data_IF_850153518104
#
_entry.id   IF_850153518104
#
_cell.length_a   1.000
_cell.length_b   1.000
_cell.length_c   1.000
_cell.angle_alpha   90.00
_cell.angle_beta   90.00
_cell.angle_gamma   90.00
#
_symmetry.space_group_name_H-M   'P 1'
#
loop_
_entity.id
_entity.type
_entity.pdbx_description
1 polymer ?
#
# COMPACT_ATOMS: atom_id res chain seq x y z
N UNK A 1 46.34 5.04 34.38
CA UNK A 1 44.86 4.63 34.05
C UNK A 1 44.91 5.17 32.13
N UNK A 2 44.85 4.59 31.02
CA UNK A 2 44.99 4.69 29.97
C UNK A 2 43.58 5.67 29.89
N UNK A 3 44.36 7.16 28.92
CA UNK A 3 43.62 7.84 27.99
C UNK A 3 42.60 7.66 27.30
N UNK A 4 41.12 7.05 27.56
CA UNK A 4 40.48 6.21 26.26
C UNK A 4 40.14 7.89 25.96
N UNK A 5 40.54 8.26 24.37
CA UNK A 5 39.32 9.35 23.61
C UNK A 5 38.33 8.79 23.50
N UNK A 6 37.35 9.27 24.35
CA UNK A 6 35.98 8.87 23.88
C UNK A 6 35.22 10.20 23.08
N UNK A 7 34.41 10.14 22.53
CA UNK A 7 33.67 10.85 21.84
C UNK A 7 32.38 10.80 22.30
N UNK A 8 31.39 11.32 22.48
CA UNK A 8 29.93 11.48 23.40
C UNK A 8 29.31 12.37 21.89
N UNK A 9 28.31 11.41 21.71
CA UNK A 9 26.99 12.13 20.51
C UNK A 9 25.71 11.97 21.00
N UNK A 10 25.19 13.24 21.38
CA UNK A 10 23.92 13.38 21.50
C UNK A 10 22.79 13.35 20.81
N UNK A 11 21.63 12.76 20.67
CA UNK A 11 20.60 12.74 19.89
C UNK A 11 19.02 13.55 20.71
N UNK A 12 18.22 13.99 19.75
CA UNK A 12 16.74 14.82 20.23
C UNK A 12 16.42 14.47 19.08
N UNK A 13 14.96 13.27 19.54
CA UNK A 13 13.66 13.64 18.76
C UNK A 13 12.52 14.24 19.16
N UNK A 14 12.23 14.76 17.92
CA UNK A 14 10.84 15.75 18.08
C UNK A 14 9.66 15.22 18.23
N UNK A 15 9.01 13.75 18.22
CA UNK A 15 8.04 13.71 17.89
C UNK A 15 7.83 12.16 18.56
N UNK A 16 6.71 11.47 19.08
CA UNK A 16 6.29 10.19 19.45
C UNK A 16 7.50 9.33 18.14
N UNK A 17 8.05 8.31 19.18
CA UNK A 17 8.71 7.40 18.24
C UNK A 17 8.40 6.11 18.88
N UNK A 18 8.51 5.17 18.05
CA UNK A 18 8.45 4.05 18.39
C UNK A 18 9.43 3.19 18.74
N UNK A 19 9.84 2.33 20.00
CA UNK A 19 10.97 1.56 20.40
C UNK A 19 11.51 1.05 19.26
N UNK A 20 11.14 0.22 18.25
CA UNK A 20 11.55 -0.65 17.35
C UNK A 20 12.47 0.49 16.44
N UNK A 21 11.95 1.92 16.55
CA UNK A 21 12.71 2.17 15.17
C UNK A 21 14.15 2.88 15.91
N UNK A 22 14.24 3.14 17.19
CA UNK A 22 15.81 3.59 17.85
C UNK A 22 16.53 2.61 17.52
N UNK A 23 17.45 3.06 16.44
CA UNK A 23 18.19 2.33 16.19
C UNK A 23 19.96 3.05 16.14
N UNK A 24 21.22 2.21 16.10
CA UNK A 24 22.40 2.99 15.80
C UNK A 24 23.04 2.82 14.72
N UNK A 25 23.56 3.77 13.88
CA UNK A 25 24.15 3.50 12.64
C UNK A 25 25.93 3.49 13.11
N UNK A 26 26.84 2.56 12.89
CA UNK A 26 27.98 3.26 13.22
C UNK A 26 29.18 2.55 12.06
N UNK A 27 29.41 3.29 11.51
CA UNK A 27 30.69 3.40 10.10
C UNK A 27 31.02 4.41 9.91
N UNK A 28 32.14 4.44 8.68
CA UNK A 28 32.84 5.39 8.26
C UNK A 28 31.91 6.32 7.04
N UNK A 29 31.05 6.76 7.61
CA UNK A 29 29.92 7.61 6.73
C UNK A 29 30.62 8.72 6.47
N UNK A 30 30.42 9.25 5.42
CA UNK A 30 30.22 11.09 4.59
C UNK A 30 28.66 11.35 4.90
N UNK A 31 28.72 12.36 5.15
CA UNK A 31 27.23 12.98 5.25
C UNK A 31 27.14 14.03 3.68
N UNK A 32 26.01 14.00 3.32
CA UNK A 32 25.57 15.31 2.30
C UNK A 32 24.10 15.25 2.54
N UNK A 33 23.67 16.41 2.14
CA UNK A 33 22.53 16.94 2.49
C UNK A 33 21.23 17.88 1.51
N UNK A 34 20.38 17.60 1.35
CA UNK A 34 19.44 18.37 -0.07
C UNK A 34 17.86 18.94 0.78
N UNK A 35 17.45 19.69 0.01
CA UNK A 35 16.08 19.86 0.79
C UNK A 35 15.09 20.00 -0.54
N UNK A 36 14.17 19.69 0.59
CA UNK A 36 12.56 20.06 -0.75
C UNK A 36 11.78 20.94 -0.06
N UNK A 37 12.22 22.33 -1.01
CA UNK A 37 11.41 23.19 -0.21
C UNK A 37 9.68 23.35 -1.24
N UNK A 38 8.72 23.73 0.20
CA UNK A 38 7.42 23.43 0.08
C UNK A 38 7.23 25.26 0.19
N UNK A 39 5.75 25.43 -0.30
CA UNK A 39 5.12 26.62 0.47
C UNK A 39 5.17 27.49 1.56
N UNK A 40 4.76 26.64 2.70
CA UNK A 40 5.03 27.50 3.89
C UNK A 40 6.51 27.21 4.92
N UNK A 41 6.74 25.60 4.05
CA UNK A 41 8.62 25.23 5.10
C UNK A 41 9.26 24.64 3.95
N UNK A 42 10.51 24.42 4.91
CA UNK A 42 11.07 23.37 4.19
C UNK A 42 11.72 22.13 4.61
N UNK A 43 11.57 20.62 4.30
CA UNK A 43 12.57 19.70 4.92
C UNK A 43 13.40 19.79 4.71
N UNK A 44 14.46 19.13 5.33
CA UNK A 44 15.74 18.93 5.14
C UNK A 44 15.87 17.41 4.79
N UNK A 45 16.81 17.10 4.01
CA UNK A 45 16.80 15.57 3.24
C UNK A 45 18.29 15.49 3.86
N UNK A 46 18.47 14.60 4.33
CA UNK A 46 19.72 14.53 4.89
C UNK A 46 20.53 12.74 4.54
N UNK A 47 21.92 12.53 3.70
CA UNK A 47 22.43 11.24 3.27
C UNK A 47 23.40 10.80 4.12
N UNK A 48 23.33 9.38 4.39
CA UNK A 48 24.46 9.23 5.16
C UNK A 48 24.97 7.70 4.44
N UNK A 49 26.46 7.76 3.96
CA UNK A 49 26.51 6.64 3.07
C UNK A 49 28.04 6.30 3.28
N UNK A 50 28.27 5.04 2.57
CA UNK A 50 29.73 4.95 3.06
C UNK A 50 30.62 5.52 2.05
N UNK A 51 31.75 5.89 2.14
CA UNK A 51 32.74 7.13 1.50
C UNK A 51 32.91 6.93 0.08
N UNK A 52 32.88 5.61 -0.24
CA UNK A 52 33.29 4.95 -1.75
C UNK A 52 32.03 4.37 -2.74
N UNK A 53 30.60 5.05 -1.69
CA UNK A 53 29.25 5.20 -2.90
C UNK A 53 28.85 6.24 -2.81
N UNK A 54 29.96 7.76 -2.42
CA UNK A 54 28.83 9.02 -2.50
C UNK A 54 28.75 9.11 -4.31
N UNK A 55 28.95 9.24 -5.02
CA UNK A 55 29.02 9.50 -6.32
C UNK A 55 27.72 8.39 -6.82
N UNK A 56 27.65 7.24 -6.47
CA UNK A 56 26.20 6.35 -6.92
C UNK A 56 25.13 7.12 -6.04
N UNK A 57 25.16 6.98 -4.63
CA UNK A 57 24.67 7.90 -3.98
C UNK A 57 23.53 9.24 -4.53
N UNK A 58 24.57 10.41 -4.78
CA UNK A 58 23.80 11.27 -4.96
C UNK A 58 22.97 11.19 -6.57
N UNK A 59 23.31 10.51 -7.27
CA UNK A 59 22.89 10.13 -8.22
C UNK A 59 21.30 9.38 -8.14
N UNK A 60 21.71 7.94 -7.48
CA UNK A 60 20.48 7.48 -7.26
C UNK A 60 19.11 8.05 -6.46
N UNK A 61 19.74 8.67 -5.38
CA UNK A 61 18.46 9.33 -4.62
C UNK A 61 18.10 11.07 -5.02
N UNK A 62 18.27 11.19 -6.28
CA UNK A 62 17.35 12.20 -6.76
C UNK A 62 15.72 11.87 -7.40
N UNK A 63 15.50 10.27 -7.15
CA UNK A 63 14.29 10.16 -7.34
C UNK A 63 13.57 10.47 -5.78
N UNK A 64 14.48 10.61 -4.65
CA UNK A 64 13.59 10.79 -3.15
C UNK A 64 12.61 12.18 -3.35
N UNK A 65 13.07 13.30 -4.06
CA UNK A 65 11.95 14.86 -4.30
C UNK A 65 10.54 14.24 -4.64
N UNK A 66 11.13 14.00 -5.78
CA UNK A 66 9.45 13.95 -6.87
C UNK A 66 8.73 12.15 -5.82
N UNK A 67 9.12 11.47 -5.45
CA UNK A 67 8.68 10.47 -4.23
C UNK A 67 7.97 11.01 -3.30
N UNK A 68 8.64 12.23 -2.47
CA UNK A 68 7.84 12.82 -1.15
C UNK A 68 6.89 13.73 -1.72
N UNK A 69 7.04 14.67 -2.77
CA UNK A 69 6.17 15.47 -3.34
C UNK A 69 4.77 14.46 -3.75
N UNK A 70 4.98 13.42 -4.56
CA UNK A 70 3.90 12.07 -4.87
C UNK A 70 2.92 11.89 -3.49
N UNK A 71 4.12 11.49 -2.17
CA UNK A 71 3.48 11.07 -1.40
C UNK A 71 2.66 12.36 -0.50
N UNK A 72 2.93 13.62 -0.33
CA UNK A 72 2.19 14.24 -0.05
C UNK A 72 0.84 14.88 -0.73
N UNK A 73 1.15 14.82 -1.76
CA UNK A 73 -0.18 14.90 -2.36
C UNK A 73 -1.37 13.90 -2.36
N UNK A 74 -1.23 12.72 -1.85
CA UNK A 74 -1.57 11.11 -1.61
C UNK A 74 -1.98 11.49 0.22
N UNK A 75 -1.26 11.35 0.96
CA UNK A 75 -1.06 11.46 2.05
C UNK A 75 -1.47 12.52 3.55
N UNK A 76 -1.02 13.98 2.63
CA UNK A 76 -0.10 15.20 3.35
C UNK A 76 1.03 15.34 3.46
N UNK A 77 1.40 16.73 4.25
CA UNK A 77 2.68 16.66 4.02
C UNK A 77 3.37 15.76 5.48
N UNK A 78 4.48 15.34 5.44
CA UNK A 78 5.22 14.83 5.82
C UNK A 78 5.59 15.23 7.44
N UNK A 79 5.49 13.26 7.79
CA UNK A 79 5.01 13.91 9.38
C UNK A 79 6.00 14.21 10.44
N UNK A 80 7.20 14.24 9.98
CA UNK A 80 8.62 14.04 10.85
C UNK A 80 9.25 15.39 10.60
N UNK A 81 8.56 16.95 9.92
CA UNK A 81 9.44 17.96 9.69
C UNK A 81 10.27 18.71 10.14
N UNK A 82 10.07 18.73 11.79
CA UNK A 82 10.94 19.02 12.30
C UNK A 82 12.60 17.86 12.79
N UNK A 83 12.34 17.00 12.67
CA UNK A 83 13.63 15.70 12.35
C UNK A 83 13.99 15.77 11.03
N UNK A 84 13.38 15.73 10.25
CA UNK A 84 13.91 16.30 8.87
C UNK A 84 13.47 14.63 8.27
N UNK A 85 14.19 14.15 6.59
CA UNK A 85 14.30 12.71 6.29
C UNK A 85 15.41 12.42 6.54
N UNK A 86 15.97 11.35 6.53
CA UNK A 86 17.16 10.65 5.94
C UNK A 86 17.42 8.92 5.56
N UNK A 87 17.86 9.18 4.40
CA UNK A 87 18.14 7.41 3.91
C UNK A 87 19.65 7.25 4.69
N UNK A 88 20.05 6.46 5.42
CA UNK A 88 21.60 5.41 5.85
C UNK A 88 21.67 4.89 5.15
N UNK A 89 22.97 4.50 4.47
CA UNK A 89 23.19 3.13 4.03
C UNK A 89 23.44 2.53 5.24
N UNK A 90 22.97 1.21 4.63
CA UNK A 90 22.77 -0.07 5.53
C UNK A 90 23.37 -1.07 5.09
N UNK A 91 23.89 -2.59 5.30
CA UNK A 91 24.22 -3.45 5.29
C UNK A 91 23.04 -4.68 5.21
N UNK A 92 22.11 -3.94 5.45
CA UNK A 92 20.57 -4.90 5.16
C UNK A 92 19.63 -4.37 4.23
N UNK A 93 18.77 -4.85 3.31
CA UNK A 93 17.93 -4.20 2.55
C UNK A 93 17.18 -2.74 2.57
N UNK A 94 16.58 -2.53 4.31
CA UNK A 94 15.71 -1.64 4.28
C UNK A 94 14.76 -2.19 5.51
N UNK A 95 14.69 -0.62 6.44
CA UNK A 95 13.67 -1.02 7.67
C UNK A 95 13.53 0.63 7.71
N UNK A 96 12.06 0.84 8.36
CA UNK A 96 11.85 2.02 8.31
C UNK A 96 11.94 2.80 9.89
N UNK A 97 13.21 2.80 10.19
CA UNK A 97 13.25 4.14 10.81
C UNK A 97 13.02 5.06 11.07
N UNK A 98 11.99 6.10 11.74
CA UNK A 98 11.56 6.83 12.05
C UNK A 98 12.67 8.28 10.97
N UNK A 99 12.66 9.08 10.29
CA UNK A 99 13.15 9.78 9.77
C UNK A 99 14.83 9.44 9.52
N UNK A 100 14.80 8.27 9.85
CA UNK A 100 16.37 7.94 9.58
C UNK A 100 16.32 6.35 8.74
N UNK A 101 15.57 6.14 7.72
CA UNK A 101 15.23 4.71 7.27
C UNK A 101 16.65 4.42 6.71
N UNK A 102 16.71 2.99 6.99
CA UNK A 102 17.52 2.05 6.58
C UNK A 102 17.76 2.05 5.12
N UNK A 103 18.63 2.01 4.14
CA UNK A 103 19.21 1.57 3.02
C UNK A 103 20.13 1.03 2.31
N UNK A 104 19.41 -0.31 1.72
CA UNK A 104 20.58 -1.61 1.37
C UNK A 104 20.39 -1.87 -0.31
N UNK A 105 19.43 -1.26 -0.73
CA UNK A 105 19.19 -1.66 -2.50
C UNK A 105 20.59 -1.65 -3.07
N UNK A 106 22.04 -1.54 -2.90
CA UNK A 106 22.98 -1.51 -3.45
C UNK A 106 22.77 -0.23 -4.51
N UNK A 107 22.14 0.70 -4.37
CA UNK A 107 22.07 1.71 -5.49
C UNK A 107 21.18 0.93 -6.69
N UNK A 108 20.46 -0.02 -6.71
CA UNK A 108 19.25 -0.44 -7.87
C UNK A 108 18.06 -0.16 -7.80
N UNK A 109 17.86 0.09 -9.23
CA UNK A 109 16.46 -0.50 -9.52
C UNK A 109 15.26 -1.70 -9.40
N UNK A 110 14.27 -1.76 -8.66
CA UNK A 110 13.60 -2.96 -8.73
C UNK A 110 13.82 -3.67 -7.03
N UNK A 111 13.36 -4.60 -6.59
CA UNK A 111 14.01 -5.11 -5.38
C UNK A 111 15.17 -5.76 -5.60
N UNK A 112 16.15 -5.46 -4.68
CA UNK A 112 17.85 -5.71 -5.02
C UNK A 112 17.77 -6.01 -6.14
N UNK A 113 17.76 -4.98 -7.08
CA UNK A 113 18.24 -5.10 -8.73
C UNK A 113 16.96 -6.05 -9.64
N UNK A 114 16.30 -6.62 -8.94
CA UNK A 114 15.06 -7.27 -9.60
C UNK A 114 13.76 -6.58 -9.87
N UNK A 115 13.71 -5.88 -11.16
CA UNK A 115 12.78 -5.04 -11.97
C UNK A 115 11.44 -6.43 -12.26
N UNK A 116 11.31 -7.04 -12.05
CA UNK A 116 10.22 -7.84 -12.51
C UNK A 116 9.17 -7.54 -11.37
N UNK A 117 9.85 -7.17 -10.14
CA UNK A 117 9.13 -7.01 -9.02
C UNK A 117 8.12 -5.38 -8.60
N UNK A 118 9.06 -4.56 -9.78
CA UNK A 118 8.21 -3.62 -9.91
C UNK A 118 7.64 -3.20 -11.41
N UNK A 119 6.86 -4.12 -12.21
CA UNK A 119 6.51 -4.16 -13.17
C UNK A 119 7.57 -3.33 -14.55
N UNK A 120 8.76 -4.31 -14.38
CA UNK A 120 9.84 -3.79 -14.88
C UNK A 120 9.93 -2.20 -15.05
N UNK A 121 9.40 -1.24 -14.11
CA UNK A 121 9.74 0.27 -13.36
C UNK A 121 11.19 0.40 -13.12
N UNK A 122 11.63 1.43 -13.62
CA UNK A 122 12.82 1.78 -13.27
C UNK A 122 12.88 3.08 -11.62
N UNK A 123 12.46 2.03 -11.03
CA UNK A 123 12.51 2.91 -9.73
C UNK A 123 13.04 1.80 -8.26
N UNK A 124 13.59 2.51 -7.34
CA UNK A 124 14.05 1.66 -6.66
C UNK A 124 12.94 1.60 -5.16
N UNK A 125 12.78 0.38 -5.16
CA UNK A 125 11.54 -0.32 -4.76
C UNK A 125 11.33 -0.14 -2.75
N UNK A 126 13.17 -0.02 -2.69
CA UNK A 126 13.11 0.09 -0.83
C UNK A 126 12.79 1.29 -0.85
N UNK A 127 13.59 2.60 -1.81
CA UNK A 127 13.50 4.08 -1.21
C UNK A 127 11.93 4.33 -0.93
N UNK A 128 11.19 3.50 -2.42
CA UNK A 128 9.20 3.99 -2.19
C UNK A 128 8.98 3.18 -0.78
N UNK A 129 8.81 2.35 -0.56
CA UNK A 129 8.22 1.66 0.43
C UNK A 129 8.95 1.94 1.79
N UNK A 130 9.85 2.12 2.19
CA UNK A 130 10.27 2.55 3.57
C UNK A 130 10.09 4.12 3.68
N UNK A 131 10.21 4.70 2.61
CA UNK A 131 9.57 6.11 2.63
C UNK A 131 7.91 5.76 3.33
N UNK A 132 7.25 5.17 2.62
CA UNK A 132 5.69 5.10 2.90
C UNK A 132 5.38 4.78 4.31
N UNK A 133 6.41 4.36 5.09
CA UNK A 133 6.36 3.73 6.50
C UNK A 133 6.35 5.36 7.14
N UNK A 134 6.76 6.60 6.99
CA UNK A 134 6.67 7.44 7.68
C UNK A 134 5.28 7.98 7.98
N UNK A 135 4.53 7.42 6.91
CA UNK A 135 2.92 7.96 7.47
C UNK A 135 2.12 6.80 7.65
N UNK A 136 2.96 5.43 7.49
CA UNK A 136 2.18 4.12 7.69
C UNK A 136 2.86 3.43 8.20
N UNK A 137 2.79 3.15 9.57
CA UNK A 137 4.08 2.52 10.77
C UNK A 137 4.46 3.30 11.95
N UNK A 138 4.83 4.51 11.25
CA UNK A 138 5.61 5.19 12.31
C UNK A 138 4.52 6.68 12.69
N UNK A 139 3.97 7.42 11.78
CA UNK A 139 3.20 8.34 12.21
C UNK A 139 1.90 7.97 12.74
N UNK A 140 1.46 6.32 11.43
CA UNK A 140 0.11 5.94 12.38
C UNK A 140 0.45 4.19 12.49
N UNK A 141 0.68 4.17 13.58
CA UNK A 141 0.80 2.78 14.68
C UNK A 141 -0.02 2.21 14.59
N UNK A 142 0.15 0.74 14.48
CA UNK A 142 -0.93 -0.31 15.07
C UNK A 142 -0.72 -0.38 16.90
N UNK A 143 -1.79 -0.21 16.94
CA UNK A 143 -1.70 -1.05 18.77
C UNK A 143 -1.61 -2.61 18.87
N UNK A 144 -1.55 -3.43 17.95
CA UNK A 144 -1.24 -4.50 17.96
C UNK A 144 -0.34 -4.99 16.85
N UNK A 145 0.52 -5.76 16.84
CA UNK A 145 0.97 -6.58 15.86
C UNK A 145 0.28 -7.09 14.37
N UNK A 146 -1.05 -8.14 15.18
CA UNK A 146 -1.84 -8.95 14.57
C UNK A 146 -2.30 -7.50 13.45
N UNK A 147 -2.33 -6.20 13.09
CA UNK A 147 -2.96 -5.63 12.86
C UNK A 147 -1.71 -4.76 12.14
N UNK A 148 -0.88 -5.48 11.39
CA UNK A 148 0.44 -5.25 10.98
C UNK A 148 0.21 -4.93 8.96
N UNK A 149 -0.85 -5.34 8.76
CA UNK A 149 -1.78 -5.32 7.77
C UNK A 149 -1.95 -3.01 7.82
N UNK A 150 -2.24 -2.25 8.79
CA UNK A 150 -2.15 -1.22 8.48
C UNK A 150 -1.14 -0.12 8.24
N UNK A 151 0.69 -1.17 8.69
CA UNK A 151 1.54 -0.73 8.08
C UNK A 151 1.91 -1.09 6.93
N UNK A 152 2.09 -1.95 6.88
CA UNK A 152 2.72 -3.30 5.24
C UNK A 152 1.76 -2.87 4.29
N UNK A 153 0.51 -2.81 4.15
CA UNK A 153 -0.76 -2.42 3.16
C UNK A 153 -0.79 -1.21 2.62
N UNK A 154 -0.71 -0.52 3.45
CA UNK A 154 -0.97 0.57 3.26
C UNK A 154 0.56 1.49 2.64
N UNK A 155 2.00 0.97 3.16
CA UNK A 155 3.15 1.21 2.57
C UNK A 155 3.11 0.38 1.24
N UNK A 156 2.80 -0.99 0.59
CA UNK A 156 2.52 -1.33 -0.58
C UNK A 156 1.61 -1.07 -1.26
N UNK A 157 0.82 -0.37 -1.01
CA UNK A 157 -0.02 0.36 -1.87
C UNK A 157 0.49 1.74 -1.77
N UNK A 158 0.86 2.73 -0.90
CA UNK A 158 1.79 3.73 -1.62
C UNK A 158 2.69 3.34 -2.66
N UNK A 159 3.28 2.23 -2.96
CA UNK A 159 4.02 2.00 -4.20
C UNK A 159 3.21 1.94 -5.41
N UNK A 160 2.25 1.67 -5.03
CA UNK A 160 0.85 1.75 -6.21
C UNK A 160 1.04 3.34 -6.41
N UNK A 161 0.26 3.86 -5.55
CA UNK A 161 0.14 5.57 -5.66
C UNK A 161 1.81 5.92 -6.02
N UNK A 162 2.71 5.82 -5.75
CA UNK A 162 3.94 6.09 -6.81
C UNK A 162 3.75 6.08 -7.76
N UNK A 163 3.30 4.75 -8.17
CA UNK A 163 3.25 4.08 -9.43
C UNK A 163 2.46 5.50 -10.36
N UNK A 164 1.43 5.08 -9.61
CA UNK A 164 0.38 6.10 -10.58
C UNK A 164 0.72 7.72 -10.81
N UNK A 165 1.32 8.17 -9.88
CA UNK A 165 2.02 9.46 -9.81
C UNK A 165 2.66 9.75 -11.29
N UNK A 166 4.34 8.74 -11.11
CA UNK A 166 5.25 8.88 -11.44
C UNK A 166 5.34 8.25 -13.00
N UNK A 167 4.32 7.47 -13.82
CA UNK A 167 4.27 6.68 -14.72
C UNK A 167 3.09 6.30 -15.28
N UNK A 168 1.95 7.25 -14.48
CA UNK A 168 0.37 7.02 -14.40
C UNK A 168 -0.49 5.82 -14.47
N UNK A 169 -2.01 6.36 -15.12
CA UNK A 169 -3.12 5.18 -14.15
C UNK A 169 -2.62 3.98 -14.89
N UNK A 170 -2.32 3.56 -16.03
CA UNK A 170 -2.22 2.01 -17.37
C UNK A 170 -0.56 1.35 -16.45
N UNK A 171 0.19 2.17 -16.31
CA UNK A 171 1.39 1.42 -15.42
C UNK A 171 0.89 1.46 -13.79
N UNK A 172 0.17 1.72 -13.61
CA UNK A 172 -0.63 1.68 -12.19
C UNK A 172 -1.22 0.61 -11.97
N UNK A 173 -1.86 0.28 -12.86
CA UNK A 173 -2.76 -0.75 -12.94
C UNK A 173 -2.25 -2.23 -13.29
N UNK A 174 -0.75 -2.10 -14.13
CA UNK A 174 0.10 -3.57 -14.62
C UNK A 174 1.07 -3.31 -13.07
N UNK A 175 0.95 -2.52 -12.48
CA UNK A 175 1.93 -2.68 -11.01
C UNK A 175 0.72 -3.19 -10.20
N UNK A 176 -0.01 -3.02 -9.76
CA UNK A 176 -0.89 -3.44 -8.96
C UNK A 176 -1.10 -4.74 -9.08
N UNK A 177 -1.93 -5.14 -10.35
CA UNK A 177 -2.29 -6.51 -11.13
C UNK A 177 -0.81 -7.57 -10.83
N UNK A 178 0.68 -6.83 -11.18
CA UNK A 178 1.66 -7.76 -10.82
C UNK A 178 2.15 -8.67 -9.18
N UNK A 179 1.12 -7.72 -8.28
CA UNK A 179 0.74 -7.80 -6.71
C UNK A 179 0.14 -9.38 -6.72
N UNK A 180 -0.91 -9.61 -7.61
CA UNK A 180 -1.39 -10.90 -7.57
C UNK A 180 -0.48 -11.97 -7.55
N UNK A 181 0.61 -12.11 -8.29
CA UNK A 181 1.72 -13.62 -8.31
C UNK A 181 1.93 -13.12 -6.84
N UNK A 182 2.12 -12.52 -5.90
CA UNK A 182 3.09 -12.69 -4.76
C UNK A 182 1.85 -13.01 -3.08
N UNK A 183 0.46 -13.30 -3.59
CA UNK A 183 0.03 -13.42 -2.80
C UNK A 183 -0.44 -15.02 -2.54
N UNK A 184 -0.17 -15.41 -1.70
CA UNK A 184 -0.23 -16.79 -1.23
C UNK A 184 -1.84 -17.53 -0.64
N UNK A 185 -2.56 -17.12 -0.12
CA UNK A 185 -4.05 -17.34 0.30
C UNK A 185 -3.76 -18.44 1.37
N UNK A 186 -2.78 -18.37 2.02
CA UNK A 186 -2.20 -19.66 2.86
C UNK A 186 -2.82 -19.44 4.31
N UNK A 187 -3.24 -18.56 5.23
CA UNK A 187 -3.70 -18.33 6.03
C UNK A 187 -4.26 -16.65 6.33
N UNK A 188 -5.21 -16.56 6.95
CA UNK A 188 -5.53 -15.02 6.98
C UNK A 188 -4.49 -14.22 7.31
N UNK A 189 -4.71 -12.52 6.77
CA UNK A 189 -4.11 -12.06 6.92
C UNK A 189 -3.92 -10.89 8.43
N UNK A 190 -4.90 -11.21 9.26
CA UNK A 190 -5.16 -10.76 10.54
C UNK A 190 -5.00 -12.28 11.52
N UNK A 191 -3.39 -12.32 12.35
CA UNK A 191 -4.10 -13.39 13.74
C UNK A 191 -4.62 -13.02 14.77
N UNK A 192 -4.57 -14.04 15.83
CA UNK A 192 -4.96 -13.56 17.18
C UNK A 192 -4.02 -12.09 18.09
N UNK A 193 -5.31 -11.49 18.71
CA UNK A 193 -4.52 -10.35 19.05
C UNK A 193 -3.89 -10.40 20.59
N UNK A 194 -3.62 -9.76 21.13
CA UNK A 194 -2.29 -9.50 22.53
C UNK A 194 -1.36 -11.00 22.62
N UNK A 195 -1.39 -11.39 21.57
CA UNK A 195 -0.23 -12.84 21.78
C UNK A 195 0.81 -12.46 20.88
N UNK A 196 1.67 -11.65 20.26
CA UNK A 196 2.49 -11.57 19.24
C UNK A 196 2.42 -12.15 18.40
N UNK A 197 1.49 -12.20 17.27
CA UNK A 197 0.93 -13.00 16.53
C UNK A 197 0.83 -11.89 15.41
N UNK A 198 2.40 -11.88 14.03
CA UNK A 198 2.39 -10.96 12.91
C UNK A 198 1.30 -11.08 11.80
N UNK A 199 0.42 -12.59 11.78
CA UNK A 199 -0.57 -12.71 10.52
C UNK A 199 0.11 -13.57 9.40
N UNK A 200 -0.44 -13.16 8.21
CA UNK A 200 0.73 -13.70 6.96
C UNK A 200 1.28 -12.50 6.46
N UNK A 201 2.31 -13.14 5.49
CA UNK A 201 2.99 -12.23 5.01
C UNK A 201 2.08 -11.52 3.55
N UNK A 202 0.83 -12.05 3.19
CA UNK A 202 -0.29 -11.43 2.62
C UNK A 202 -0.78 -9.93 2.94
N UNK A 203 -0.53 -9.85 4.61
CA UNK A 203 -0.98 -8.30 4.51
C UNK A 203 0.19 -7.14 3.75
N UNK A 204 0.85 -7.39 3.04
CA UNK A 204 2.08 -6.56 2.17
C UNK A 204 0.88 -6.36 0.69
N UNK A 205 0.91 -7.36 -0.01
CA UNK A 205 0.15 -7.95 -1.09
C UNK A 205 -1.04 -7.43 -1.58
N UNK A 206 -1.41 -8.75 -0.89
CA UNK A 206 -3.15 -8.56 -0.27
C UNK A 206 -4.03 -7.45 0.01
N UNK A 207 -3.04 -7.05 1.16
CA UNK A 207 -3.68 -5.81 1.50
C UNK A 207 -3.37 -4.25 0.98
N UNK A 208 -2.71 -4.04 0.09
CA UNK A 208 -2.50 -2.93 -1.18
C UNK A 208 -3.69 -3.73 -2.44
N UNK A 209 -4.04 -4.95 -3.02
CA UNK A 209 -4.82 -5.25 -3.64
C UNK A 209 -6.41 -4.70 -2.82
N UNK A 210 -6.65 -5.30 -1.83
CA UNK A 210 -7.78 -4.98 -0.77
C UNK A 210 -8.19 -3.26 -0.43
N UNK A 211 -7.06 -2.93 -0.93
CA UNK A 211 -7.09 -1.49 -0.92
C UNK A 211 -7.42 -0.53 -2.16
N UNK A 212 -6.69 -0.99 -3.31
CA UNK A 212 -6.98 -1.12 -4.54
C UNK A 212 -8.87 -1.07 -4.92
N UNK A 213 -8.92 -2.39 -4.37
CA UNK A 213 -10.15 -2.78 -4.51
C UNK A 213 -11.54 -2.08 -4.04
N UNK A 214 -11.33 -1.47 -3.23
CA UNK A 214 -12.16 -0.36 -2.23
C UNK A 214 -11.96 0.75 -2.77
N UNK A 215 -10.77 1.14 -3.50
CA UNK A 215 -10.62 2.75 -4.59
C UNK A 215 -12.01 2.00 -5.65
N UNK A 216 -11.96 0.88 -5.88
CA UNK A 216 -12.77 0.70 -7.52
C UNK A 216 -14.29 0.62 -6.93
N UNK A 217 -14.21 0.42 -5.55
CA UNK A 217 -15.42 0.07 -4.98
C UNK A 217 -16.26 1.42 -4.55
N UNK A 218 -15.28 2.29 -4.58
CA UNK A 218 -16.03 3.45 -3.86
C UNK A 218 -16.48 4.41 -5.05
N UNK A 219 -15.60 3.75 -6.53
CA UNK A 219 -15.58 4.66 -7.45
C UNK A 219 -15.54 6.42 -7.58
N UNK A 220 -14.96 6.64 -7.35
CA UNK A 220 -15.02 8.20 -7.06
C UNK A 220 -13.25 8.31 -6.37
N UNK A 221 -12.27 8.55 -7.16
CA UNK A 221 -10.91 9.06 -6.76
C UNK A 221 -10.18 9.73 -6.38
N UNK A 222 -11.11 10.86 -6.15
CA UNK A 222 -10.61 12.12 -5.79
C UNK A 222 -11.55 12.17 -4.46
N UNK A 223 -12.83 11.55 -4.03
CA UNK A 223 -13.19 11.14 -2.90
C UNK A 223 -12.08 10.25 -2.00
N UNK A 224 -12.11 9.03 -2.71
CA UNK A 224 -11.17 7.87 -2.16
C UNK A 224 -9.73 8.77 -1.59
N UNK A 225 -8.88 9.55 -2.69
CA UNK A 225 -7.91 9.86 -2.08
C UNK A 225 -7.70 10.94 -0.80
N UNK A 226 -8.99 11.90 -0.88
CA UNK A 226 -9.72 12.59 0.43
C UNK A 226 -9.21 12.11 1.84
N UNK A 227 -10.17 10.24 1.38
CA UNK A 227 -10.29 9.27 2.62
C UNK A 227 -8.97 8.79 3.12
N UNK A 228 -8.40 9.04 2.33
CA UNK A 228 -6.87 8.42 2.55
C UNK A 228 -5.93 9.40 3.01
N UNK A 229 -5.96 10.52 2.85
CA UNK A 229 -5.62 11.82 3.27
C UNK A 229 -5.75 12.38 4.42
N UNK A 230 -7.30 12.10 4.62
CA UNK A 230 -7.61 12.31 6.21
C UNK A 230 -7.34 11.64 6.72
N UNK A 231 -7.20 10.45 6.70
CA UNK A 231 -7.02 9.36 7.57
C UNK A 231 -5.28 9.73 8.23
N UNK A 232 -4.97 9.59 6.97
CA UNK A 232 -3.22 10.03 7.31
C UNK A 232 -3.19 11.75 8.19
N UNK A 233 -3.82 12.64 8.19
CA UNK A 233 -3.93 13.62 8.84
C UNK A 233 -4.63 13.77 9.87
N UNK A 234 -6.06 12.89 10.22
CA UNK A 234 -6.62 13.12 11.40
C UNK A 234 -5.86 12.35 12.55
N UNK A 235 -5.26 11.30 12.07
CA UNK A 235 -4.93 10.33 13.03
C UNK A 235 -3.20 10.22 13.18
N UNK A 236 -2.52 11.27 12.31
CA UNK A 236 -0.85 11.85 12.83
C UNK A 236 -0.52 11.87 13.96
N UNK A 237 0.55 10.71 14.10
CA UNK A 237 1.34 10.66 15.50
C UNK A 237 0.53 9.84 16.69
N UNK A 238 -0.18 8.89 16.33
CA UNK A 238 -1.08 8.21 17.24
C UNK A 238 -0.98 6.70 16.92
N UNK A 239 -1.68 5.99 18.21
CA UNK A 239 -1.70 4.71 17.55
C UNK A 239 -2.86 4.66 17.71
N UNK A 240 -3.86 3.33 16.81
CA UNK A 240 -4.97 2.77 16.38
C UNK A 240 -4.72 1.35 16.64
N UNK A 241 -6.08 0.95 16.26
CA UNK A 241 -6.86 -0.23 15.86
C UNK A 241 -7.01 -0.83 14.51
N UNK A 242 -6.66 -1.72 13.64
CA UNK A 242 -6.98 -1.70 12.52
C UNK A 242 -9.04 -1.50 12.59
N UNK A 243 -9.51 -2.16 12.97
CA UNK A 243 -10.89 -1.78 13.43
C UNK A 243 -11.42 -0.31 13.38
N UNK A 244 -10.89 0.74 14.12
CA UNK A 244 -10.77 2.17 13.75
C UNK A 244 -10.42 2.90 11.90
N UNK A 245 -9.40 2.07 11.70
CA UNK A 245 -9.36 2.32 9.83
C UNK A 245 -10.82 1.99 9.56
N UNK A 246 -11.18 0.80 9.66
CA UNK A 246 -12.60 0.20 8.93
C UNK A 246 -13.58 1.30 9.21
N UNK A 247 -13.56 1.94 10.86
CA UNK A 247 -14.77 2.67 11.15
C UNK A 247 -14.52 3.92 10.26
N UNK A 248 -13.28 3.95 10.24
CA UNK A 248 -13.04 5.87 9.57
C UNK A 248 -13.63 5.83 8.36
N UNK A 249 -13.03 4.95 7.43
CA UNK A 249 -13.57 4.62 5.87
C UNK A 249 -15.07 4.69 6.26
N UNK A 250 -15.64 3.30 6.79
CA UNK A 250 -17.48 3.62 6.40
C UNK A 250 -17.88 4.64 7.03
N UNK A 251 -17.58 5.82 7.87
CA UNK A 251 -17.82 6.77 8.28
C UNK A 251 -17.47 8.33 7.17
N UNK A 252 -16.45 8.06 6.63
CA UNK A 252 -15.93 8.95 5.66
C UNK A 252 -16.64 8.91 4.22
N UNK A 253 -16.75 7.33 3.95
CA UNK A 253 -17.21 7.01 2.68
C UNK A 253 -18.83 7.25 2.81
N UNK A 254 -19.06 7.02 4.33
CA UNK A 254 -20.85 6.36 4.54
C UNK A 254 -21.55 4.95 3.95
N UNK A 255 -20.81 4.19 3.64
CA UNK A 255 -20.85 3.35 3.04
C UNK A 255 -20.31 2.01 4.21
N UNK A 256 -21.19 1.18 4.34
CA UNK A 256 -20.74 0.02 5.65
C UNK A 256 -19.88 -0.83 3.97
N UNK A 257 -18.20 -1.11 4.90
CA UNK A 257 -17.07 -2.16 4.36
C UNK A 257 -17.03 -2.97 4.54
N UNK A 258 -17.26 -3.25 5.74
CA UNK A 258 -16.75 -3.80 6.82
C UNK A 258 -16.95 -5.49 6.70
N UNK A 259 -17.25 -5.79 5.80
CA UNK A 259 -17.54 -6.95 5.03
C UNK A 259 -16.43 -7.50 3.43
N UNK A 260 -15.91 -6.26 3.22
CA UNK A 260 -15.18 -6.39 2.14
C UNK A 260 -13.53 -6.69 3.27
N UNK A 261 -13.36 -5.88 4.62
CA UNK A 261 -12.55 -6.09 4.81
C UNK A 261 -12.22 -7.67 5.74
N UNK A 262 -13.43 -7.85 6.29
CA UNK A 262 -13.59 -9.36 7.10
C UNK A 262 -13.24 -10.29 5.92
N UNK A 263 -13.56 -10.44 4.54
CA UNK A 263 -13.05 -11.02 3.77
C UNK A 263 -11.44 -11.34 3.15
N UNK A 264 -11.25 -9.73 3.38
CA UNK A 264 -10.05 -10.46 2.41
C UNK A 264 -8.44 -9.92 3.97
N UNK A 265 -8.92 -9.71 5.00
CA UNK A 265 -8.37 -9.86 6.58
C UNK A 265 -8.62 -11.03 7.40
N UNK A 266 -9.81 -11.41 7.53
CA UNK A 266 -10.09 -12.44 8.32
C UNK A 266 -9.57 -14.13 8.12
N UNK A 267 -10.24 -13.93 6.35
CA UNK A 267 -10.48 -15.61 5.15
C UNK A 267 -9.10 -15.50 4.64
N UNK A 268 -8.61 -15.92 4.56
CA UNK A 268 -7.41 -16.73 3.53
C UNK A 268 -7.89 -16.40 2.36
N UNK A 269 -9.12 -16.97 1.84
CA UNK A 269 -9.52 -17.20 0.76
C UNK A 269 -10.15 -15.43 0.62
N UNK A 270 -10.17 -15.12 -1.02
CA UNK A 270 -10.66 -13.94 -1.34
C UNK A 270 -12.22 -14.44 -2.12
N UNK A 271 -12.92 -13.49 -2.36
CA UNK A 271 -14.43 -13.68 -2.83
C UNK A 271 -13.97 -14.24 -4.21
N UNK A 272 -14.93 -15.37 -4.55
CA UNK A 272 -15.20 -16.77 -6.07
C UNK A 272 -16.56 -15.40 -6.81
N UNK A 273 -16.40 -14.73 -7.37
CA UNK A 273 -17.74 -14.62 -8.52
C UNK A 273 -18.05 -16.03 -9.03
N UNK A 274 -18.77 -16.82 -8.93
CA UNK A 274 -19.92 -17.41 -9.63
C UNK A 274 -20.69 -17.02 -10.71
N UNK A 275 -20.20 -17.49 -12.45
CA UNK A 275 -21.60 -16.93 -12.80
C UNK A 275 -21.91 -18.25 -13.97
N UNK A 276 -22.83 -18.03 -14.97
CA UNK A 276 -23.11 -18.73 -16.16
C UNK A 276 -24.08 -17.72 -16.77
N UNK A 277 -24.11 -18.15 -18.32
CA UNK A 277 -24.89 -17.60 -19.25
C UNK A 277 -25.78 -18.84 -19.50
N UNK A 278 -27.38 -18.11 -19.23
CA UNK A 278 -28.80 -18.81 -19.72
C UNK A 278 -28.76 -18.12 -21.26
N UNK A 279 -29.54 -19.09 -22.03
CA UNK A 279 -29.65 -18.27 -23.29
C UNK A 279 -31.04 -18.80 -23.39
N UNK A 280 -31.42 -17.13 -23.78
CA UNK A 280 -33.47 -17.30 -24.15
C UNK A 280 -33.26 -16.40 -24.84
N UNK A 281 -33.78 -17.48 -26.08
CA UNK A 281 -33.63 -17.20 -27.68
C UNK A 281 -32.54 -16.64 -28.18
N UNK A 282 -32.85 -15.03 -28.58
CA UNK A 282 -31.63 -14.76 -29.15
C UNK A 282 -30.94 -13.57 -27.83
N UNK A 283 -31.01 -13.65 -26.98
CA UNK A 283 -30.58 -13.14 -25.20
C UNK A 283 -30.10 -13.70 -24.81
N UNK A 284 -29.09 -13.27 -24.13
CA UNK A 284 -28.64 -13.89 -22.62
C UNK A 284 -29.15 -12.96 -21.44
N UNK A 285 -29.10 -14.13 -20.35
CA UNK A 285 -29.40 -13.66 -18.86
C UNK A 285 -27.86 -14.17 -18.22
N UNK A 286 -27.09 -13.43 -17.87
CA UNK A 286 -26.52 -13.38 -16.64
C UNK A 286 -26.91 -13.94 -15.47
N UNK A 287 -26.75 -15.36 -14.74
CA UNK A 287 -26.69 -16.04 -13.74
C UNK A 287 -25.29 -15.84 -12.94
N UNK A 288 -25.61 -15.33 -11.75
CA UNK A 288 -24.53 -14.73 -11.18
C UNK A 288 -24.77 -14.63 -9.67
N UNK A 289 -23.52 -15.19 -8.75
CA UNK A 289 -23.60 -14.85 -7.12
C UNK A 289 -22.16 -14.43 -6.72
N UNK A 290 -21.89 -14.11 -5.44
CA UNK A 290 -20.73 -14.49 -4.63
C UNK A 290 -20.87 -15.67 -3.97
N UNK A 291 -19.87 -16.53 -4.09
CA UNK A 291 -19.36 -17.10 -3.33
C UNK A 291 -18.06 -16.97 -2.41
N UNK A 292 -18.42 -16.26 -0.97
CA UNK A 292 -17.91 -15.46 -0.35
C UNK A 292 -18.34 -16.03 1.38
N UNK A 293 -17.75 -14.83 2.39
CA UNK A 293 -18.45 -14.99 3.57
C UNK A 293 -19.28 -14.30 3.42
N UNK A 294 -20.61 -14.67 4.74
CA UNK A 294 -22.00 -14.54 4.81
C UNK A 294 -22.50 -13.17 4.40
N UNK A 295 -23.21 -12.43 3.82
CA UNK A 295 -23.74 -11.21 3.95
C UNK A 295 -22.65 -10.26 3.31
N UNK A 296 -21.29 -11.25 2.54
CA UNK A 296 -20.90 -9.99 1.62
C UNK A 296 -21.85 -9.46 0.34
N UNK A 297 -21.45 -7.94 -0.08
CA UNK A 297 -21.94 -7.73 -0.85
C UNK A 297 -21.58 -6.32 -1.82
N UNK A 298 -20.19 -6.73 -1.90
CA UNK A 298 -18.89 -5.80 -2.72
C UNK A 298 -19.41 -5.93 -3.92
N UNK A 299 -19.94 -4.86 -4.64
CA UNK A 299 -19.55 -4.44 -5.90
C UNK A 299 -19.04 -5.21 -6.94
N UNK A 300 -20.04 -5.74 -7.93
CA UNK A 300 -18.85 -6.02 -9.38
C UNK A 300 -18.51 -5.37 -10.04
N UNK A 301 -17.94 -5.24 -11.23
CA UNK A 301 -17.63 -4.20 -12.29
C UNK A 301 -17.20 -5.14 -13.58
N UNK A 302 -18.02 -5.12 -14.45
CA UNK A 302 -17.96 -5.59 -15.55
C UNK A 302 -17.99 -5.16 -17.23
N UNK A 303 -17.40 -5.37 -18.12
CA UNK A 303 -18.10 -4.59 -19.56
C UNK A 303 -19.03 -5.76 -20.41
N UNK A 304 -19.35 -4.60 -20.83
CA UNK A 304 -21.21 -5.89 -22.31
C UNK A 304 -20.00 -4.94 -23.46
N UNK A 305 -18.92 -4.97 -24.42
CA UNK A 305 -18.39 -4.48 -25.26
C UNK A 305 -17.95 -3.40 -24.25
N UNK A 306 -18.61 -1.88 -25.01
CA UNK A 306 -17.74 -0.65 -24.93
C UNK A 306 -18.23 -0.14 -23.61
N UNK A 307 -19.55 -0.75 -22.99
CA UNK A 307 -20.60 -0.55 -21.59
C UNK A 307 -19.72 -1.24 -20.02
N UNK A 308 -19.77 -0.27 -19.62
CA UNK A 308 -19.43 -0.49 -18.18
C UNK A 308 -20.88 -0.63 -17.63
N UNK A 309 -20.65 -1.61 -16.49
CA UNK A 309 -21.95 -2.06 -15.57
C UNK A 309 -20.98 -2.69 -14.40
N UNK A 310 -22.36 -2.14 -13.33
CA UNK A 310 -21.73 -2.46 -11.92
C UNK A 310 -23.45 -3.23 -11.61
N UNK A 311 -23.02 -3.93 -10.66
CA UNK A 311 -24.06 -4.97 -10.27
C UNK A 311 -23.77 -5.38 -8.61
N UNK A 312 -24.34 -5.47 -7.82
CA UNK A 312 -24.28 -6.06 -6.74
C UNK A 312 -24.86 -7.08 -6.39
N UNK A 313 -23.74 -8.14 -6.32
CA UNK A 313 -24.18 -9.77 -6.32
C UNK A 313 -24.52 -9.93 -4.49
N UNK A 314 -25.15 -11.17 -4.71
CA UNK A 314 -25.35 -11.70 -3.20
C UNK A 314 -24.95 -13.03 -2.94
N UNK A 315 -24.72 -13.81 -1.92
CA UNK A 315 -24.61 -15.27 -1.89
C UNK A 315 -25.43 -16.08 -2.98
N UNK A 316 -26.61 -15.03 -2.84
CA UNK A 316 -27.72 -15.91 -3.50
C UNK A 316 -27.82 -15.90 -5.21
N UNK A 317 -28.17 -17.01 -6.04
CA UNK A 317 -28.33 -16.88 -7.30
C UNK A 317 -29.18 -16.17 -8.07
N UNK A 318 -28.72 -14.85 -8.68
CA UNK A 318 -29.47 -14.04 -9.20
C UNK A 318 -29.53 -14.06 -10.24
N UNK A 319 -30.35 -13.26 -10.74
CA UNK A 319 -30.26 -13.02 -12.72
C UNK A 319 -30.17 -11.45 -13.25
N UNK A 320 -29.41 -11.04 -14.16
CA UNK A 320 -29.67 -10.09 -14.78
C UNK A 320 -29.58 -10.03 -16.55
N UNK A 321 -30.39 -9.72 -17.31
CA UNK A 321 -30.98 -10.10 -18.71
C UNK A 321 -29.71 -8.84 -19.32
N UNK A 322 -28.89 -9.39 -19.83
CA UNK A 322 -27.60 -8.75 -21.17
C UNK A 322 -28.22 -8.20 -22.24
N UNK A 323 -29.38 -9.20 -23.00
CA UNK A 323 -29.83 -8.52 -24.19
C UNK A 323 -29.04 -9.84 -25.40
N UNK A 324 -28.94 -9.30 -26.17
CA UNK A 324 -27.73 -9.99 -27.30
C UNK A 324 -26.71 -9.45 -27.45
N UNK A 325 -25.80 -9.67 -27.41
CA UNK A 325 -24.40 -10.22 -27.36
C UNK A 325 -23.60 -10.53 -27.53
N UNK A 326 -22.30 -10.37 -28.07
CA UNK A 326 -20.95 -12.01 -27.85
C UNK A 326 -21.00 -12.20 -27.09
N UNK A 327 -20.42 -13.09 -26.82
CA UNK A 327 -20.04 -13.42 -25.57
C UNK A 327 -18.39 -13.25 -24.68
N UNK A 328 -17.88 -13.34 -26.36
CA UNK A 328 -16.59 -12.59 -26.00
C UNK A 328 -16.23 -11.05 -25.60
N UNK A 329 -17.68 -10.07 -25.90
CA UNK A 329 -17.49 -8.58 -25.32
C UNK A 329 -17.53 -8.42 -24.08
N UNK A 330 -17.78 -9.83 -23.17
CA UNK A 330 -18.37 -9.43 -21.90
C UNK A 330 -17.11 -9.81 -20.80
N UNK A 331 -16.41 -8.98 -20.35
CA UNK A 331 -15.24 -9.24 -19.64
C UNK A 331 -15.34 -8.48 -17.78
N UNK A 332 -15.53 -9.01 -17.22
CA UNK A 332 -15.09 -8.89 -15.62
C UNK A 332 -13.88 -8.08 -15.20
N UNK A 333 -13.89 -7.12 -15.02
CA UNK A 333 -13.38 -6.34 -14.08
C UNK A 333 -12.00 -6.37 -13.29
N UNK A 334 -11.61 -7.72 -12.83
CA UNK A 334 -10.72 -8.21 -12.17
C UNK A 334 -9.13 -7.63 -11.98
N UNK A 335 -9.23 -6.93 -13.49
CA UNK A 335 -7.93 -6.09 -13.11
C UNK A 335 -8.15 -4.69 -12.11
N UNK A 336 -9.82 -4.36 -11.84
CA UNK A 336 -9.85 -3.56 -10.75
C UNK A 336 -10.35 -4.23 -9.45
N UNK A 337 -10.60 -5.08 -9.32
CA UNK A 337 -11.09 -6.06 -7.98
C UNK A 337 -10.09 -7.10 -8.04
N UNK A 338 -9.86 -7.47 -7.41
CA UNK A 338 -9.13 -8.50 -6.23
C UNK A 338 -9.60 -9.58 -6.23
N UNK A 339 -9.96 -10.25 -7.39
CA UNK A 339 -11.32 -11.37 -7.10
C UNK A 339 -10.73 -12.83 -7.59
N UNK A 340 -11.39 -13.53 -7.19
CA UNK A 340 -11.32 -15.30 -8.08
C UNK A 340 -13.07 -15.18 -8.92
N UNK A 341 -12.79 -15.35 -10.10
CA UNK A 341 -13.80 -15.90 -11.29
C UNK A 341 -13.93 -17.37 -11.56
N UNK A 342 -15.13 -18.03 -11.71
CA UNK A 342 -15.68 -19.15 -11.40
C UNK A 342 -17.06 -18.92 -12.62
N UNK A 343 -16.56 -19.45 -13.89
CA UNK A 343 -17.65 -19.60 -14.72
C UNK A 343 -18.40 -21.41 -14.78
N UNK A 344 -19.86 -21.46 -14.35
CA UNK A 344 -20.25 -22.64 -14.29
C UNK A 344 -20.80 -22.81 -15.11
#
# INVERSE_FOLDING_TARGET
>A
IDNVLSRKSSWFVSYPINSYNVTLYIGDYIHFSDVLVRENDTLSLDYYVLSYNKEKAQNHFNQVKPMLECFEKYFGPYPFLNDGYALIESSYLGMEHQSAIAYGNNYLPGYNGNTNYTADLDFDFIIVHETGHEWWGNSITSNDIADMWVHEGFCTYSEVLYVECMYGYQKMLEYVNNQKNRVRNDKAVICDFHVNCKGSSDMYSKGSLMLNTLRNVINNDSLWFAGIKGLATQKKHSTLDGVEVINYFNRFFNLDLSKIFEQYLSHKDIPEFEYKFQKKGRSYSLIYRWNAINDFDMPLIFNVGINEKRIFPSSDWQELSLGSFDKKDFVIRDDLLFINIKKT
#
